data_IF_228136984048
#
_entry.id   IF_228136984048
#
_cell.length_a   1.000
_cell.length_b   1.000
_cell.length_c   1.000
_cell.angle_alpha   90.00
_cell.angle_beta   90.00
_cell.angle_gamma   90.00
#
_symmetry.space_group_name_H-M   'P 1'
#
loop_
_entity.id
_entity.type
_entity.pdbx_description
1 polymer ?
#
# COMPACT_ATOMS: atom_id res chain seq x y z
N UNK A 1 29.50 -0.79 -4.29
CA UNK A 1 28.58 -0.72 -4.71
C UNK A 1 27.27 0.06 -4.86
N UNK A 2 26.45 0.04 -6.13
CA UNK A 2 26.00 1.46 -5.78
C UNK A 2 24.25 0.80 -5.76
N UNK A 3 23.73 1.72 -4.63
CA UNK A 3 22.91 0.93 -4.21
C UNK A 3 21.41 1.45 -5.48
N UNK A 4 20.19 0.23 -5.41
CA UNK A 4 19.33 0.72 -6.52
C UNK A 4 17.79 0.85 -6.02
N UNK A 5 17.42 1.79 -6.06
CA UNK A 5 15.62 1.99 -5.80
C UNK A 5 14.87 0.92 -5.70
N UNK A 6 14.46 -0.16 -4.66
CA UNK A 6 14.04 -0.92 -4.50
C UNK A 6 12.18 -1.27 -5.63
N UNK A 7 11.50 0.05 -6.21
CA UNK A 7 10.61 0.16 -6.78
C UNK A 7 11.42 0.39 -8.20
N UNK A 8 11.69 1.17 -8.82
CA UNK A 8 12.09 1.32 -10.24
C UNK A 8 13.63 0.81 -10.59
N UNK A 9 14.34 0.70 -9.53
CA UNK A 9 15.66 -0.02 -10.08
C UNK A 9 16.53 0.95 -10.71
N UNK A 10 16.02 2.65 -10.44
CA UNK A 10 17.35 3.49 -10.94
C UNK A 10 18.52 3.28 -9.95
N UNK A 11 19.99 3.49 -10.97
CA UNK A 11 20.64 3.81 -10.00
C UNK A 11 20.95 4.91 -9.13
N UNK A 12 21.73 4.72 -8.08
CA UNK A 12 22.52 6.18 -7.10
C UNK A 12 21.39 7.13 -6.35
N UNK A 13 20.13 6.26 -5.47
CA UNK A 13 19.35 6.63 -4.92
C UNK A 13 20.09 7.22 -3.85
N UNK A 14 19.63 9.00 -3.35
CA UNK A 14 20.55 10.01 -2.65
C UNK A 14 20.30 9.86 -1.25
N UNK A 15 20.97 10.09 -0.32
CA UNK A 15 20.79 10.20 1.05
C UNK A 15 19.47 11.15 1.09
N UNK A 16 18.38 10.70 1.69
CA UNK A 16 17.02 11.57 2.03
C UNK A 16 17.38 12.23 3.66
N UNK A 17 17.27 11.16 4.36
CA UNK A 17 16.95 11.56 5.89
C UNK A 17 17.67 10.24 6.83
N UNK A 18 18.12 11.30 8.20
CA UNK A 18 18.78 9.84 8.94
C UNK A 18 18.11 9.87 10.49
N UNK A 19 17.48 8.82 11.00
CA UNK A 19 17.33 8.79 12.92
C UNK A 19 17.84 8.18 13.07
N UNK A 20 17.75 8.08 14.71
CA UNK A 20 18.54 7.71 15.27
C UNK A 20 19.18 5.99 15.11
N UNK A 21 18.06 5.32 14.43
CA UNK A 21 18.45 4.07 14.20
C UNK A 21 19.03 3.33 12.59
N UNK A 22 17.54 4.51 11.65
CA UNK A 22 18.16 4.08 10.29
C UNK A 22 18.22 5.37 9.30
N UNK A 23 18.66 4.58 7.92
CA UNK A 23 19.32 6.09 6.97
C UNK A 23 18.27 5.64 6.18
N UNK A 24 18.01 7.10 5.50
CA UNK A 24 16.43 6.83 4.71
C UNK A 24 16.97 7.35 3.09
N UNK A 25 16.76 6.84 1.96
CA UNK A 25 17.04 6.88 0.68
C UNK A 25 16.14 7.69 0.30
N UNK A 26 16.37 8.67 -1.26
CA UNK A 26 15.07 8.89 -2.32
C UNK A 26 15.50 8.77 -3.06
N UNK A 27 14.75 8.28 -4.30
CA UNK A 27 15.04 8.48 -5.73
C UNK A 27 14.64 9.00 -6.55
N UNK A 28 15.92 9.74 -7.32
CA UNK A 28 15.64 11.18 -7.78
C UNK A 28 14.56 11.05 -9.00
N UNK A 29 14.24 9.20 -9.82
CA UNK A 29 13.82 9.22 -10.83
C UNK A 29 12.03 9.06 -10.29
N UNK A 30 11.38 8.11 -9.39
CA UNK A 30 10.20 8.04 -9.03
C UNK A 30 10.11 8.33 -7.73
N UNK A 31 11.42 9.35 -7.14
CA UNK A 31 10.75 10.12 -5.94
C UNK A 31 10.33 9.23 -4.52
N UNK A 32 10.12 7.83 -4.58
CA UNK A 32 10.16 7.23 -3.77
C UNK A 32 11.46 7.20 -2.61
N UNK A 33 10.94 7.36 -0.92
CA UNK A 33 11.53 7.46 -0.40
C UNK A 33 11.89 6.15 0.37
N UNK A 34 12.90 5.57 1.24
CA UNK A 34 13.41 4.18 1.66
C UNK A 34 14.04 3.81 2.54
N UNK A 35 13.97 2.60 3.57
CA UNK A 35 14.96 2.82 5.01
C UNK A 35 15.96 2.23 4.10
N UNK A 36 17.00 2.11 4.53
CA UNK A 36 18.42 1.39 3.92
C UNK A 36 18.10 -0.34 4.32
N UNK A 37 18.15 -1.03 3.64
CA UNK A 37 18.05 -2.58 3.44
C UNK A 37 19.18 -3.15 4.19
N UNK A 38 20.15 -2.53 4.80
CA UNK A 38 20.69 -3.36 6.41
C UNK A 38 20.11 -3.08 7.50
N UNK A 39 19.18 -2.25 7.66
CA UNK A 39 18.16 -2.09 8.85
C UNK A 39 16.64 -2.59 8.33
N UNK A 40 16.46 -3.55 8.01
CA UNK A 40 15.31 -4.03 7.36
C UNK A 40 14.75 -5.40 8.77
N UNK A 41 13.70 -5.76 8.59
CA UNK A 41 13.78 -6.83 10.45
C UNK A 41 13.56 -8.15 9.45
N UNK A 42 13.71 -9.21 10.58
CA UNK A 42 13.50 -10.29 9.80
C UNK A 42 11.71 -10.39 9.94
N UNK A 43 11.72 -11.90 9.13
CA UNK A 43 10.51 -12.03 9.19
C UNK A 43 9.55 -12.00 10.53
N UNK A 44 10.42 -12.55 11.65
CA UNK A 44 10.02 -12.81 12.85
C UNK A 44 9.65 -11.86 13.93
N UNK A 45 10.59 -10.62 13.37
CA UNK A 45 10.17 -9.45 14.04
C UNK A 45 9.39 -8.64 13.88
N UNK A 46 9.05 -8.88 12.84
CA UNK A 46 7.93 -7.84 12.05
C UNK A 46 6.68 -8.37 12.19
N UNK A 47 6.34 -9.97 12.37
CA UNK A 47 5.09 -10.37 12.83
C UNK A 47 4.69 -10.20 14.32
N UNK A 48 6.09 -9.63 15.34
CA UNK A 48 5.47 -9.76 16.56
C UNK A 48 5.55 -8.24 16.70
N UNK A 49 5.22 -7.60 15.90
CA UNK A 49 4.71 -6.01 15.95
C UNK A 49 3.28 -5.98 15.65
N UNK A 50 3.08 -6.88 13.96
CA UNK A 50 1.68 -7.33 13.67
C UNK A 50 1.02 -7.59 14.70
N UNK A 51 1.40 -8.33 15.42
CA UNK A 51 0.44 -8.96 16.21
C UNK A 51 -0.27 -8.77 17.47
N UNK A 52 0.37 -7.04 17.94
CA UNK A 52 -0.13 -5.79 18.07
C UNK A 52 -1.25 -5.33 17.46
N UNK A 53 -1.62 -5.67 17.08
CA UNK A 53 -2.57 -4.79 15.91
C UNK A 53 -3.55 -5.00 16.25
N UNK A 54 -5.09 -4.19 16.63
CA UNK A 54 -6.54 -5.22 17.35
C UNK A 54 -6.76 -4.20 16.53
N UNK A 55 -7.29 -4.74 15.14
CA UNK A 55 -8.23 -4.66 13.92
C UNK A 55 -9.42 -5.22 14.58
N UNK A 56 -10.88 -4.11 15.03
CA UNK A 56 -12.19 -4.80 15.20
C UNK A 56 -13.14 -4.11 14.61
N UNK A 57 -13.75 -5.41 14.02
CA UNK A 57 -15.05 -4.76 12.95
C UNK A 57 -15.70 -3.99 13.39
N UNK A 58 -16.20 -3.90 14.71
CA UNK A 58 -17.50 -3.30 15.72
C UNK A 58 -16.80 -1.98 15.78
N UNK A 59 -15.32 -1.71 16.17
CA UNK A 59 -14.91 -0.33 16.36
C UNK A 59 -15.49 0.73 15.23
N UNK A 60 -16.16 1.46 15.19
CA UNK A 60 -16.91 2.61 14.49
C UNK A 60 -15.71 3.69 14.36
N UNK A 61 -14.68 4.22 14.86
CA UNK A 61 -13.54 4.40 14.78
C UNK A 61 -12.82 4.34 13.75
N UNK A 62 -12.83 2.74 13.97
CA UNK A 62 -11.89 2.08 12.98
C UNK A 62 -12.60 2.18 11.58
N UNK A 63 -13.58 1.72 11.82
CA UNK A 63 -14.63 1.34 10.52
C UNK A 63 -14.93 2.59 9.68
N UNK A 64 -15.01 4.13 10.34
CA UNK A 64 -15.06 5.50 10.20
C UNK A 64 -13.86 5.99 9.03
N UNK A 65 -12.57 5.21 9.64
CA UNK A 65 -10.89 5.52 9.17
C UNK A 65 -10.68 4.63 7.59
N UNK A 66 -11.57 3.95 7.87
CA UNK A 66 -11.17 2.29 6.25
C UNK A 66 -12.55 3.44 5.55
N UNK A 67 -13.41 3.51 6.33
CA UNK A 67 -14.68 4.36 5.13
C UNK A 67 -13.71 5.36 4.18
N UNK A 68 -12.62 5.95 4.43
CA UNK A 68 -12.09 7.39 4.00
C UNK A 68 -11.63 6.15 2.78
N UNK A 69 -11.36 5.44 2.27
CA UNK A 69 -11.35 4.54 0.95
C UNK A 69 -12.30 3.84 0.45
N UNK A 70 -13.21 3.14 1.47
CA UNK A 70 -14.47 2.47 1.12
C UNK A 70 -15.18 3.40 0.17
N UNK A 71 -15.88 4.42 0.97
CA UNK A 71 -16.64 5.28 0.05
C UNK A 71 -16.83 5.80 -1.08
N UNK A 72 -15.24 6.48 -1.45
CA UNK A 72 -14.66 7.32 -2.60
C UNK A 72 -14.66 5.73 -3.81
N UNK A 73 -13.97 4.58 -3.30
CA UNK A 73 -13.75 3.41 -4.69
C UNK A 73 -15.31 3.04 -4.38
N UNK A 74 -16.46 2.69 -3.81
CA UNK A 74 -17.86 2.20 -3.99
C UNK A 74 -18.49 3.14 -4.88
N UNK A 75 -18.16 4.54 -5.06
CA UNK A 75 -18.57 5.58 -5.70
C UNK A 75 -18.40 4.91 -7.57
N UNK A 76 -17.16 4.42 -7.66
CA UNK A 76 -16.95 3.97 -9.03
C UNK A 76 -17.14 2.74 -9.32
N UNK A 77 -17.63 1.86 -8.29
CA UNK A 77 -18.07 0.04 -9.04
C UNK A 77 -19.14 -0.05 -8.79
N UNK A 78 -19.33 -0.52 -10.05
CA UNK A 78 -20.72 -1.18 -10.35
C UNK A 78 -21.43 -1.83 -9.12
N UNK A 79 -22.31 -2.28 -9.13
CA UNK A 79 -22.95 -3.17 -8.08
C UNK A 79 -22.26 -4.75 -8.04
N UNK A 80 -22.60 -5.38 -7.08
CA UNK A 80 -21.59 -7.04 -7.24
C UNK A 80 -20.31 -7.32 -8.01
N UNK A 81 -19.58 -6.50 -7.83
CA UNK A 81 -18.24 -6.63 -8.24
C UNK A 81 -17.48 -7.89 -7.09
N UNK A 82 -16.41 -8.15 -8.01
CA UNK A 82 -15.40 -9.18 -7.28
C UNK A 82 -14.19 -8.21 -6.62
N UNK A 83 -13.74 -8.60 -5.15
CA UNK A 83 -13.04 -7.49 -4.81
C UNK A 83 -12.02 -8.37 -4.09
N UNK A 84 -10.44 -7.81 -4.21
CA UNK A 84 -9.63 -8.36 -3.34
C UNK A 84 -8.99 -7.33 -2.34
N UNK A 85 -9.08 -7.60 -0.70
CA UNK A 85 -8.54 -6.98 -0.03
C UNK A 85 -7.20 -7.85 0.43
N UNK A 86 -5.95 -7.01 0.12
CA UNK A 86 -4.32 -7.32 -0.25
C UNK A 86 -3.92 -6.95 1.09
N UNK A 87 -3.25 -7.35 1.94
CA UNK A 87 -2.61 -6.92 3.44
C UNK A 87 -3.74 -6.74 4.27
N UNK A 88 -4.95 -7.84 3.98
CA UNK A 88 -5.89 -7.58 4.81
C UNK A 88 -5.43 -7.60 6.74
N UNK A 89 -4.56 -7.92 7.19
CA UNK A 89 -4.32 -7.84 8.77
C UNK A 89 -5.16 -8.72 9.49
N UNK A 90 -4.87 -8.68 10.46
CA UNK A 90 -5.67 -9.52 11.14
C UNK A 90 -7.47 -8.92 10.99
N UNK A 91 -8.11 -9.44 11.41
CA UNK A 91 -9.71 -9.09 11.51
C UNK A 91 -9.93 -7.87 10.35
N UNK A 92 -10.29 -8.53 9.04
CA UNK A 92 -10.53 -7.78 7.72
C UNK A 92 -11.43 -6.99 7.76
N UNK A 93 -11.81 -5.70 8.58
CA UNK A 93 -13.15 -4.98 8.27
C UNK A 93 -13.07 -4.30 7.20
N UNK A 94 -12.51 -3.86 6.41
CA UNK A 94 -12.45 -3.81 5.30
C UNK A 94 -13.25 -4.61 4.54
N UNK A 95 -13.27 -5.41 4.62
CA UNK A 95 -13.44 -6.79 3.47
C UNK A 95 -15.25 -6.67 3.55
N UNK A 96 -15.28 -6.59 5.13
CA UNK A 96 -17.05 -6.83 5.55
C UNK A 96 -17.79 -5.68 5.00
N UNK A 97 -16.95 -4.12 4.98
CA UNK A 97 -17.66 -3.14 4.85
C UNK A 97 -18.00 -3.01 3.18
N UNK A 98 -17.19 -4.11 2.37
CA UNK A 98 -17.35 -4.18 0.47
C UNK A 98 -18.49 -4.95 0.77
N UNK A 99 -18.68 -6.06 1.75
CA UNK A 99 -19.03 -7.17 1.34
C UNK A 99 -20.58 -6.62 1.94
N UNK A 100 -21.16 -5.73 2.45
CA UNK A 100 -21.83 -4.85 3.20
C UNK A 100 -22.59 -4.39 2.26
N UNK A 101 -21.98 -3.56 1.25
CA UNK A 101 -22.25 -2.93 0.26
C UNK A 101 -22.36 -3.55 -1.39
N UNK A 102 -22.67 -5.05 -0.69
CA UNK A 102 -23.23 -5.91 -2.01
C UNK A 102 -21.71 -6.76 -3.18
N UNK A 103 -20.28 -6.71 -2.51
CA UNK A 103 -19.17 -6.94 -3.04
C UNK A 103 -18.37 -8.38 -3.15
N UNK A 104 -18.54 -9.04 -3.70
CA UNK A 104 -17.72 -10.46 -3.35
C UNK A 104 -16.47 -9.69 -2.90
N UNK A 105 -15.82 -10.80 -1.83
CA UNK A 105 -14.28 -10.24 -1.45
C UNK A 105 -13.29 -11.45 -1.05
N UNK A 106 -12.48 -11.36 -1.87
CA UNK A 106 -11.17 -12.47 -1.48
C UNK A 106 -10.57 -11.61 -0.33
N UNK A 107 -9.68 -12.28 0.16
CA UNK A 107 -8.92 -12.06 0.93
C UNK A 107 -6.83 -12.28 1.00
N UNK A 108 -6.60 -11.85 1.31
CA UNK A 108 -4.88 -12.19 1.63
C UNK A 108 -4.20 -11.27 2.38
N UNK A 109 -3.40 -12.19 3.05
CA UNK A 109 -1.84 -11.67 4.02
C UNK A 109 -1.15 -12.53 4.25
N UNK A 110 -0.08 -12.20 4.14
CA UNK A 110 0.92 -12.91 4.57
C UNK A 110 1.37 -13.66 5.70
N UNK A 111 0.73 -13.27 6.23
CA UNK A 111 0.92 -13.56 7.89
C UNK A 111 -0.46 -14.03 8.64
N UNK A 112 -1.88 -13.25 8.02
CA UNK A 112 -2.72 -13.79 8.69
C UNK A 112 -3.10 -14.57 7.77
N UNK A 113 -3.82 -14.30 6.76
CA UNK A 113 -4.27 -15.26 5.56
C UNK A 113 -3.04 -15.76 4.37
N UNK A 114 -2.23 -15.99 4.93
CA UNK A 114 -1.35 -17.09 3.89
C UNK A 114 -2.00 -18.02 2.88
N UNK A 115 -2.83 -17.94 2.52
CA UNK A 115 -3.47 -18.90 1.16
C UNK A 115 -3.29 -17.99 0.16
N UNK A 116 -2.24 -18.53 -0.99
CA UNK A 116 -2.08 -17.79 -1.84
C UNK A 116 -3.10 -18.15 -3.65
N UNK A 117 -4.46 -18.80 -3.20
CA UNK A 117 -5.19 -19.14 -4.06
C UNK A 117 -5.70 -17.60 -4.04
N UNK A 118 -5.96 -16.62 -3.74
CA UNK A 118 -6.89 -15.76 -4.38
C UNK A 118 -6.20 -14.72 -5.24
N UNK A 119 -4.37 -14.89 -4.92
CA UNK A 119 -3.22 -14.40 -6.35
C UNK A 119 -3.31 -14.96 -7.55
N UNK A 120 -4.06 -16.09 -7.83
CA UNK A 120 -4.28 -16.86 -9.26
C UNK A 120 -5.06 -16.28 -9.92
N UNK A 121 -5.96 -15.19 -9.34
CA UNK A 121 -6.99 -14.77 -10.25
C UNK A 121 -7.20 -13.29 -10.32
N UNK A 122 -7.67 -13.32 -11.34
CA UNK A 122 -7.88 -11.23 -11.91
C UNK A 122 -9.46 -10.68 -10.80
N UNK A 123 -9.66 -9.60 -10.35
CA UNK A 123 -11.10 -9.10 -9.61
C UNK A 123 -11.15 -7.76 -9.64
N UNK A 124 -12.17 -7.38 -10.30
CA UNK A 124 -12.79 -5.67 -10.67
C UNK A 124 -11.89 -4.60 -9.45
N UNK A 125 -11.74 -5.22 -8.34
CA UNK A 125 -11.13 -3.77 -7.90
C UNK A 125 -10.21 -4.83 -6.81
N UNK A 126 -9.12 -4.30 -6.17
CA UNK A 126 -8.38 -4.70 -5.50
C UNK A 126 -8.21 -3.68 -4.28
N UNK A 127 -8.18 -3.77 -3.31
CA UNK A 127 -7.53 -2.99 -2.20
C UNK A 127 -6.43 -3.12 -0.71
N UNK A 128 -5.42 -1.99 -0.91
CA UNK A 128 -4.24 -2.71 -0.09
C UNK A 128 -4.27 -1.18 0.98
N UNK A 129 -4.89 -1.46 2.12
CA UNK A 129 -4.75 -0.29 3.14
C UNK A 129 -3.81 -0.34 4.20
N UNK A 130 -2.78 0.70 4.54
CA UNK A 130 -1.95 0.97 5.95
C UNK A 130 -0.68 -0.70 5.25
N UNK A 131 -0.66 -0.93 4.32
CA UNK A 131 -0.17 -2.28 3.99
C UNK A 131 1.37 -1.74 2.92
N UNK A 132 1.35 -1.22 1.83
CA UNK A 132 2.22 -1.13 1.05
C UNK A 132 3.36 -0.37 1.75
N UNK A 133 3.25 0.42 2.30
CA UNK A 133 4.32 0.97 3.19
C UNK A 133 5.61 0.17 3.72
N UNK A 134 4.74 -1.43 4.04
CA UNK A 134 5.64 -2.52 4.81
C UNK A 134 6.44 -3.22 3.14
N UNK A 135 6.52 -2.80 1.93
CA UNK A 135 6.80 -3.68 0.72
C UNK A 135 8.49 -3.33 0.54
N UNK A 136 9.03 -4.39 1.25
CA UNK A 136 10.90 -4.50 1.25
C UNK A 136 10.87 -4.51 -0.42
N UNK A 137 10.47 -5.51 -0.95
CA UNK A 137 10.52 -5.30 -2.53
C UNK A 137 9.04 -4.24 -3.79
N UNK A 138 9.02 -3.32 -3.37
CA UNK A 138 7.73 -2.24 -4.29
C UNK A 138 7.54 -2.67 -5.26
N UNK A 139 8.59 -2.89 -5.68
CA UNK A 139 8.29 -3.48 -7.26
C UNK A 139 7.60 -4.80 -7.77
N UNK A 140 8.01 -5.50 -6.82
CA UNK A 140 7.16 -6.90 -7.55
C UNK A 140 5.75 -6.72 -6.54
N UNK A 141 5.73 -6.80 -5.67
CA UNK A 141 4.59 -6.27 -4.70
C UNK A 141 3.38 -5.54 -6.09
N UNK A 142 3.73 -4.10 -6.59
CA UNK A 142 3.34 -3.23 -7.49
C UNK A 142 3.04 -4.18 -8.54
N UNK A 143 3.81 -4.92 -9.09
CA UNK A 143 3.66 -5.87 -10.58
C UNK A 143 2.50 -6.69 -10.23
N UNK A 144 2.85 -7.12 -8.85
CA UNK A 144 1.14 -8.26 -8.27
C UNK A 144 -0.07 -7.78 -8.32
N UNK A 145 0.22 -6.64 -7.89
CA UNK A 145 -0.91 -6.47 -7.23
C UNK A 145 -1.91 -5.35 -8.78
N UNK A 146 -1.08 -5.55 -9.53
CA UNK A 146 -1.68 -4.31 -10.92
C UNK A 146 -1.79 -6.22 -11.61
N UNK A 147 -1.16 -7.09 -11.65
CA UNK A 147 -1.85 -8.59 -12.38
C UNK A 147 -3.16 -8.83 -11.61
N UNK A 148 -3.49 -8.63 -10.61
CA UNK A 148 -4.43 -9.03 -9.69
C UNK A 148 -5.89 -7.93 -10.63
N UNK A 149 -5.18 -7.11 -11.08
CA UNK A 149 -6.70 -6.15 -11.68
C UNK A 149 -7.27 -6.62 -13.35
N UNK A 150 -8.47 -6.61 -13.28
CA UNK A 150 -8.86 -6.62 -14.41
C UNK A 150 -9.00 -5.35 -15.62
N UNK A 151 -9.14 -5.77 -16.87
CA UNK A 151 -8.75 -4.18 -17.41
C UNK A 151 -10.12 -3.61 -17.12
N UNK A 152 -10.12 -2.13 -16.99
CA UNK A 152 -11.14 -1.36 -16.39
C UNK A 152 -11.40 -1.20 -14.74
N UNK A 153 -10.67 -2.27 -14.35
CA UNK A 153 -10.94 -2.52 -12.87
C UNK A 153 -10.17 -1.63 -11.82
N UNK A 154 -10.21 -1.50 -10.86
CA UNK A 154 -8.94 -0.44 -9.86
C UNK A 154 -8.77 -1.27 -8.53
N UNK A 155 -7.83 -0.38 -8.65
CA UNK A 155 -6.42 -0.56 -7.05
C UNK A 155 -7.05 0.84 -6.16
N UNK A 156 -7.51 0.46 -5.20
CA UNK A 156 -7.33 1.21 -3.65
C UNK A 156 -6.56 0.83 -3.08
N UNK A 157 -6.02 1.99 -2.99
CA UNK A 157 -4.35 2.17 -1.85
C UNK A 157 -4.95 3.39 -0.25
N UNK A 158 -4.85 3.42 0.63
CA UNK A 158 -4.79 3.94 1.73
C UNK A 158 -3.42 3.87 2.33
N UNK A 159 -2.38 4.73 2.26
CA UNK A 159 -0.95 5.29 2.81
C UNK A 159 -0.73 6.56 3.05
N UNK A 160 0.02 6.78 4.04
CA UNK A 160 0.45 8.32 4.34
C UNK A 160 1.54 8.53 3.46
N UNK A 161 0.75 10.02 2.68
CA UNK A 161 2.22 10.44 1.64
C UNK A 161 3.26 11.22 2.20
N UNK A 162 4.81 11.01 1.80
CA UNK A 162 5.73 11.97 2.00
C UNK A 162 5.47 13.05 1.17
N UNK A 163 5.69 14.50 1.91
CA UNK A 163 5.75 15.45 1.39
C UNK A 163 6.58 16.33 1.30
N UNK A 164 8.14 16.28 2.15
CA UNK A 164 8.93 16.94 1.95
C UNK A 164 10.06 16.41 2.93
N UNK A 165 11.37 16.95 3.05
CA UNK A 165 12.39 16.68 3.61
C UNK A 165 12.14 17.00 5.03
N UNK A 166 11.83 18.35 5.35
CA UNK A 166 11.50 18.85 6.79
C UNK A 166 10.21 18.50 7.30
N UNK A 167 9.46 17.97 6.74
CA UNK A 167 8.16 17.12 7.31
C UNK A 167 8.64 15.76 7.63
N UNK A 168 9.19 15.13 6.48
CA UNK A 168 10.27 13.65 7.05
C UNK A 168 10.83 13.40 8.22
N UNK A 169 11.62 14.63 8.13
CA UNK A 169 12.20 14.59 9.46
C UNK A 169 11.31 14.36 10.78
N UNK A 170 10.15 14.96 11.09
CA UNK A 170 9.84 15.46 12.27
C UNK A 170 8.14 14.14 12.28
N UNK A 171 8.31 12.83 11.36
CA UNK A 171 7.06 12.55 11.00
C UNK A 171 7.32 11.19 11.84
N UNK A 172 6.02 10.54 12.71
CA UNK A 172 6.24 10.10 13.31
C UNK A 172 5.84 8.43 12.73
N UNK A 173 5.26 8.60 11.48
CA UNK A 173 5.43 7.57 11.10
C UNK A 173 6.47 6.72 10.19
N UNK A 174 7.59 7.30 10.17
CA UNK A 174 9.06 6.10 10.05
C UNK A 174 9.30 6.06 10.93
N UNK A 175 8.91 5.71 12.35
CA UNK A 175 9.69 5.70 13.28
C UNK A 175 9.09 4.28 13.75
N UNK A 176 8.02 3.37 12.80
CA UNK A 176 7.58 2.41 12.64
C UNK A 176 8.78 1.58 12.32
N UNK A 177 9.40 0.49 12.73
CA UNK A 177 10.47 -0.47 12.11
C UNK A 177 10.34 -0.96 10.71
N UNK A 178 9.33 -1.42 10.74
CA UNK A 178 8.28 -2.10 9.97
C UNK A 178 7.81 -1.37 8.34
N UNK A 179 7.56 -0.11 8.54
CA UNK A 179 7.61 0.98 7.32
C UNK A 179 9.28 1.10 6.62
N UNK A 180 9.24 0.80 5.11
CA UNK A 180 10.43 0.46 4.78
C UNK A 180 10.14 1.22 3.37
N UNK A 181 9.08 1.59 2.48
CA UNK A 181 8.68 2.28 2.14
C UNK A 181 7.81 3.57 2.04
N UNK A 182 8.21 4.48 1.77
CA UNK A 182 7.74 5.61 1.69
C UNK A 182 7.14 6.39 0.04
N UNK A 183 5.38 6.24 -0.14
CA UNK A 183 4.99 6.63 -0.99
C UNK A 183 5.17 8.46 -0.98
N UNK A 184 5.20 8.98 -2.44
CA UNK A 184 4.43 10.61 -2.43
C UNK A 184 3.35 10.35 -3.52
N UNK A 185 2.58 11.43 -3.56
CA UNK A 185 2.14 11.80 -5.01
C UNK A 185 2.92 11.73 -6.31
N UNK A 186 4.47 11.98 -6.35
CA UNK A 186 5.48 12.42 -7.25
C UNK A 186 5.56 10.73 -7.34
N UNK A 187 5.37 9.96 -6.62
CA UNK A 187 5.67 8.52 -6.95
C UNK A 187 4.43 7.82 -7.50
N UNK A 188 3.01 7.84 -6.92
CA UNK A 188 1.94 7.46 -7.81
C UNK A 188 1.93 8.00 -9.42
N UNK A 189 2.40 9.34 -9.12
CA UNK A 189 2.14 9.91 -10.53
C UNK A 189 2.91 9.16 -11.60
N UNK A 190 4.13 8.88 -11.30
CA UNK A 190 5.34 8.18 -11.81
C UNK A 190 4.86 6.90 -12.24
N UNK A 191 4.05 6.30 -11.27
CA UNK A 191 3.61 5.05 -11.37
C UNK A 191 2.52 4.78 -12.18
N UNK A 192 1.56 5.82 -11.95
CA UNK A 192 0.22 6.10 -12.70
C UNK A 192 0.73 5.74 -14.97
N UNK A 193 1.91 7.01 -14.54
CA UNK A 193 2.13 7.03 -15.93
C UNK A 193 3.04 5.93 -16.45
N UNK A 194 3.57 5.38 -15.86
CA UNK A 194 4.61 3.97 -16.35
C UNK A 194 3.77 3.26 -16.61
N UNK A 195 2.53 2.67 -16.10
CA UNK A 195 1.64 1.95 -15.94
C UNK A 195 0.11 1.74 -17.06
N UNK A 196 0.00 3.48 -17.85
CA UNK A 196 -0.99 4.08 -18.15
C UNK A 196 -1.81 3.91 -17.62
N UNK A 197 -2.28 4.00 -16.17
CA UNK A 197 -3.64 4.08 -14.88
C UNK A 197 -4.02 5.52 -15.14
N UNK A 198 -5.37 5.66 -14.99
CA UNK A 198 -5.52 6.62 -14.22
C UNK A 198 -5.88 6.74 -12.92
N UNK A 199 -5.04 8.13 -12.42
CA UNK A 199 -4.84 8.11 -10.98
C UNK A 199 -5.28 9.18 -10.46
N UNK A 200 -6.40 9.28 -9.29
CA UNK A 200 -6.76 10.19 -8.58
C UNK A 200 -6.48 10.27 -7.07
N UNK A 201 -5.81 11.06 -6.77
CA UNK A 201 -5.44 11.42 -4.71
C UNK A 201 -6.57 12.39 -4.30
N UNK A 202 -7.00 11.14 -3.63
CA UNK A 202 -7.89 12.16 -2.66
C UNK A 202 -7.61 12.31 -1.28
N UNK A 203 -7.87 13.82 -0.76
CA UNK A 203 -7.53 14.09 0.78
C UNK A 203 -5.65 14.02 0.88
N UNK A 204 -5.23 12.80 1.81
CA UNK A 204 -3.70 12.96 2.20
C UNK A 204 -3.11 11.96 2.12
N UNK A 205 -4.11 10.69 1.88
CA UNK A 205 -3.69 9.09 1.90
C UNK A 205 -4.17 8.55 1.37
N UNK A 206 -5.24 9.02 0.48
CA UNK A 206 -6.51 7.52 -0.58
C UNK A 206 -6.00 7.55 -2.18
N UNK A 207 -5.51 6.83 -2.56
CA UNK A 207 -5.30 7.47 -4.04
C UNK A 207 -6.08 5.61 -5.02
N UNK A 208 -6.45 6.52 -5.55
CA UNK A 208 -7.23 5.38 -6.39
C UNK A 208 -6.76 5.48 -8.16
N UNK A 209 -6.38 4.26 -8.33
CA UNK A 209 -5.83 3.81 -9.81
C UNK A 209 -6.51 2.96 -11.03
N UNK A 210 -7.00 3.31 -12.05
CA UNK A 210 -7.62 2.63 -12.65
C UNK A 210 -6.79 2.15 -14.00
N UNK A 211 -7.10 0.77 -14.47
CA UNK A 211 -6.50 0.21 -15.15
C UNK A 211 -7.24 0.39 -16.52
N UNK A 212 -6.69 0.78 -17.20
CA UNK A 212 -7.20 1.11 -18.87
C UNK A 212 -7.85 -0.37 -19.16
N UNK A 213 -9.11 0.09 -19.96
CA UNK A 213 -10.01 -1.01 -20.17
C UNK A 213 -9.36 -1.62 -21.93
#
# INVERSE_FOLDING_TARGET
MSMLCPLCQHIDPQHYHQDKRRHYFQCPQCKLVFADPAALLPASAEKQIYDQHQNNPDDLGYRKFLNRLAAPLLLRLPLQQQGLDFGCGPGPTLSLMLADAGHEMALYDPYFVPDRSPLKQQYDFVTCTEAIEHFYQPRREWHLLLNLIRPGGYLGIMTKLVRNKDAFAQWHYKNDPTHVSFFSEATFRYLAKQHNLRLEILGNDIILLQKSA
#
